data_IF_914281685156
#
_entry.id   IF_914281685156
#
_cell.length_a   1.000
_cell.length_b   1.000
_cell.length_c   1.000
_cell.angle_alpha   90.00
_cell.angle_beta   90.00
_cell.angle_gamma   90.00
#
_symmetry.space_group_name_H-M   'P 1'
#
loop_
_entity.id
_entity.type
_entity.pdbx_description
1 polymer ?
#
# COMPACT_ATOMS: atom_id res chain seq x y z
N UNK A 1 -8.99 21.78 27.81
CA UNK A 1 -8.10 21.08 27.98
C UNK A 1 -9.16 20.04 26.91
N UNK A 2 -8.46 19.94 25.02
CA UNK A 2 -9.16 19.07 24.70
C UNK A 2 -8.18 17.77 24.58
N UNK A 3 -8.91 16.38 25.33
CA UNK A 3 -7.89 15.22 25.30
C UNK A 3 -7.98 14.38 24.16
N UNK A 4 -6.52 14.62 24.51
CA UNK A 4 -5.68 13.95 22.86
C UNK A 4 -6.68 12.42 22.76
N UNK A 5 -7.65 12.67 21.04
CA UNK A 5 -8.00 11.18 20.88
C UNK A 5 -6.87 10.25 20.64
N UNK A 6 -7.64 8.82 21.22
CA UNK A 6 -7.13 7.81 21.52
C UNK A 6 -6.27 7.62 19.99
N UNK A 7 -5.36 6.27 19.64
CA UNK A 7 -5.31 6.18 18.21
C UNK A 7 -6.24 5.20 17.61
N UNK A 8 -7.21 4.54 18.45
CA UNK A 8 -8.82 4.08 17.79
C UNK A 8 -9.61 4.64 17.45
N UNK A 9 -9.93 6.06 18.23
CA UNK A 9 -10.27 7.43 17.39
C UNK A 9 -9.87 7.57 16.48
N UNK A 10 -8.85 7.99 16.50
CA UNK A 10 -8.11 8.34 14.81
C UNK A 10 -7.76 7.68 13.83
N UNK A 11 -8.23 6.65 14.16
CA UNK A 11 -8.27 5.25 12.88
C UNK A 11 -9.88 5.11 12.35
N UNK A 12 -10.88 5.12 13.83
CA UNK A 12 -11.82 5.16 13.66
C UNK A 12 -12.86 6.21 12.56
N UNK A 13 -12.39 8.07 12.81
CA UNK A 13 -12.77 9.03 12.39
C UNK A 13 -11.84 9.14 11.01
N UNK A 14 -10.90 8.06 10.78
CA UNK A 14 -9.93 8.38 9.69
C UNK A 14 -8.93 8.92 9.52
N UNK A 15 -8.75 9.93 10.66
CA UNK A 15 -7.77 11.07 11.41
C UNK A 15 -6.48 10.74 10.79
N UNK A 16 -6.32 9.30 10.71
CA UNK A 16 -4.94 8.69 10.29
C UNK A 16 -5.10 7.60 9.24
N UNK A 17 -4.56 8.19 8.50
CA UNK A 17 -4.50 6.81 7.32
C UNK A 17 -3.02 6.49 6.80
N UNK A 18 -2.29 5.61 7.55
CA UNK A 18 -1.09 5.35 7.80
C UNK A 18 -0.43 4.73 6.07
N UNK A 19 -1.19 4.09 5.19
CA UNK A 19 -1.32 4.30 4.06
C UNK A 19 -0.75 5.13 3.00
N UNK A 20 -1.00 6.27 3.25
CA UNK A 20 -0.83 7.47 2.91
C UNK A 20 0.08 8.39 3.31
N UNK A 21 0.83 8.07 4.31
CA UNK A 21 2.08 8.50 4.81
C UNK A 21 3.18 7.17 4.60
N UNK A 22 2.79 6.06 3.99
CA UNK A 22 4.03 5.49 3.46
C UNK A 22 4.59 5.87 2.66
N UNK A 23 5.53 6.87 1.88
CA UNK A 23 6.07 7.17 1.38
C UNK A 23 8.38 6.50 0.98
N UNK A 24 8.16 5.80 0.39
CA UNK A 24 9.21 4.85 0.26
C UNK A 24 10.59 6.10 -0.24
N UNK A 25 11.19 6.36 0.95
CA UNK A 25 12.60 7.63 0.71
C UNK A 25 13.49 7.03 0.06
N UNK A 26 13.49 5.64 -0.33
CA UNK A 26 15.06 5.35 -0.85
C UNK A 26 15.07 6.08 -2.76
N UNK A 27 16.19 6.55 -2.20
CA UNK A 27 16.13 7.63 -4.03
C UNK A 27 16.02 6.29 -5.05
N UNK A 28 16.34 4.84 -5.01
CA UNK A 28 15.99 3.72 -6.35
C UNK A 28 14.69 4.01 -5.82
N UNK A 29 13.74 3.84 -5.66
CA UNK A 29 12.73 3.88 -5.59
C UNK A 29 11.72 4.88 -6.56
N UNK A 30 11.96 6.20 -6.83
CA UNK A 30 11.99 7.27 -7.12
C UNK A 30 12.56 7.36 -8.72
N UNK A 31 13.58 6.57 -9.03
CA UNK A 31 14.41 6.14 -10.15
C UNK A 31 13.33 5.70 -10.86
N UNK A 32 13.83 3.95 -10.06
CA UNK A 32 12.55 2.99 -10.57
C UNK A 32 11.55 3.38 -11.30
N UNK A 33 10.23 4.21 -10.37
CA UNK A 33 9.01 4.54 -10.72
C UNK A 33 9.37 5.50 -12.14
N UNK A 34 10.04 5.78 -11.92
CA UNK A 34 10.36 7.36 -12.73
C UNK A 34 10.57 6.61 -14.46
N UNK A 35 11.48 5.58 -14.61
CA UNK A 35 12.35 4.57 -15.52
C UNK A 35 10.93 4.00 -16.20
N UNK A 36 10.10 3.41 -15.11
CA UNK A 36 8.76 2.41 -15.55
C UNK A 36 7.76 3.49 -16.15
N UNK A 37 7.28 4.98 -15.25
CA UNK A 37 6.28 5.48 -16.48
C UNK A 37 7.21 5.77 -17.79
N UNK A 38 8.59 6.14 -17.50
CA UNK A 38 8.76 6.40 -19.00
C UNK A 38 8.84 5.43 -19.67
N UNK A 39 9.09 3.68 -19.56
CA UNK A 39 8.37 3.00 -20.78
C UNK A 39 6.67 2.90 -20.60
N UNK A 40 6.43 2.87 -19.80
CA UNK A 40 4.66 3.18 -19.67
C UNK A 40 4.34 3.59 -20.61
N UNK A 41 4.57 5.08 -20.99
CA UNK A 41 4.67 6.10 -21.55
C UNK A 41 4.81 6.00 -23.30
N UNK A 42 5.81 5.32 -23.50
CA UNK A 42 6.42 5.24 -25.10
C UNK A 42 5.28 3.75 -25.38
N UNK A 43 5.54 2.82 -24.39
CA UNK A 43 4.17 1.96 -24.68
C UNK A 43 3.16 1.70 -25.50
N UNK A 44 1.90 2.97 -24.31
CA UNK A 44 1.02 3.44 -24.74
C UNK A 44 0.57 3.82 -26.40
N UNK A 45 1.81 4.86 -26.90
CA UNK A 45 2.17 5.65 -27.90
C UNK A 45 2.37 4.72 -29.03
N UNK A 46 2.82 3.49 -29.02
CA UNK A 46 2.88 2.21 -30.08
C UNK A 46 1.81 1.66 -30.26
N UNK A 47 1.12 1.59 -29.20
CA UNK A 47 -0.33 0.50 -29.64
C UNK A 47 -0.84 1.32 -29.70
N UNK A 48 -2.03 0.36 -30.78
CA UNK A 48 -3.24 0.54 -31.54
C UNK A 48 -4.50 0.80 -30.44
N UNK A 49 -5.47 1.67 -30.46
CA UNK A 49 -6.57 1.61 -29.52
C UNK A 49 -7.35 0.49 -29.15
N UNK A 50 -7.34 -0.52 -29.78
CA UNK A 50 -7.75 -1.89 -29.08
C UNK A 50 -7.04 -2.64 -27.67
N UNK A 51 -5.77 -2.44 -28.16
CA UNK A 51 -4.54 -2.73 -27.51
C UNK A 51 -4.38 -2.11 -26.21
N UNK A 52 -4.89 -0.63 -26.20
CA UNK A 52 -4.12 -0.11 -25.26
C UNK A 52 -5.98 -0.25 -24.53
N UNK A 53 -6.95 -0.14 -24.43
CA UNK A 53 -7.97 -0.54 -23.76
C UNK A 53 -7.61 -2.50 -23.69
N UNK A 54 -6.97 -3.21 -23.95
CA UNK A 54 -7.18 -4.66 -23.31
C UNK A 54 -5.48 -4.42 -22.71
N UNK A 55 -4.58 -3.47 -22.45
CA UNK A 55 -3.65 -2.89 -21.68
C UNK A 55 -4.61 -2.57 -20.25
N UNK A 56 -5.58 -1.35 -20.52
CA UNK A 56 -6.19 -0.67 -19.32
C UNK A 56 -6.84 -2.02 -18.43
N UNK A 57 -7.77 -3.03 -18.90
CA UNK A 57 -8.19 -3.83 -18.41
C UNK A 57 -7.59 -4.69 -17.78
N UNK A 58 -5.88 -5.15 -18.00
CA UNK A 58 -4.79 -5.68 -17.66
C UNK A 58 -4.40 -4.87 -16.54
N UNK A 59 -3.97 -3.68 -16.71
CA UNK A 59 -3.78 -3.14 -15.01
C UNK A 59 -4.89 -2.90 -14.28
N UNK A 60 -5.99 -2.83 -14.45
CA UNK A 60 -7.23 -3.06 -13.65
C UNK A 60 -7.67 -4.00 -12.95
N UNK A 61 -7.11 -4.86 -13.27
CA UNK A 61 -7.44 -6.73 -12.65
C UNK A 61 -5.89 -6.73 -11.83
N UNK A 62 -4.79 -5.82 -12.15
CA UNK A 62 -3.37 -6.11 -12.08
C UNK A 62 -3.38 -5.25 -10.71
N UNK A 63 -4.46 -4.02 -10.44
CA UNK A 63 -4.43 -3.06 -9.28
C UNK A 63 -5.60 -3.86 -8.38
N UNK A 64 -6.89 -4.54 -8.68
CA UNK A 64 -7.30 -5.14 -7.60
C UNK A 64 -6.46 -6.58 -7.46
N UNK A 65 -6.00 -7.22 -8.01
CA UNK A 65 -5.07 -8.16 -7.79
C UNK A 65 -3.75 -7.67 -6.73
N UNK A 66 -3.11 -6.77 -6.55
CA UNK A 66 -2.17 -5.79 -6.06
C UNK A 66 -2.91 -5.28 -4.46
N UNK A 67 -4.34 -4.47 -4.47
CA UNK A 67 -5.42 -4.72 -3.61
C UNK A 67 -5.50 -5.37 -2.51
N UNK A 68 -5.93 -6.82 -2.98
CA UNK A 68 -6.23 -8.01 -2.13
C UNK A 68 -5.30 -8.30 -1.58
N UNK A 69 -3.79 -8.54 -2.61
CA UNK A 69 -2.70 -8.86 -1.79
C UNK A 69 -2.20 -8.14 -0.61
N UNK A 70 -2.18 -7.03 -1.15
CA UNK A 70 -1.67 -6.28 0.35
C UNK A 70 -2.70 -5.85 1.27
N UNK A 71 -4.20 -6.17 1.09
CA UNK A 71 -4.82 -6.09 2.42
C UNK A 71 -4.35 -7.35 2.97
N UNK A 72 -4.17 -8.57 2.68
CA UNK A 72 -4.27 -10.05 3.06
C UNK A 72 -2.23 -9.83 4.26
N UNK A 73 -1.72 -9.15 3.31
CA UNK A 73 -0.28 -9.16 4.20
C UNK A 73 -0.22 -8.73 5.30
N UNK A 74 -1.21 -6.73 5.12
CA UNK A 74 -1.28 -6.44 6.11
C UNK A 74 -2.26 -6.88 7.38
N UNK A 75 -3.35 -7.55 7.00
CA UNK A 75 -3.53 -8.40 8.20
C UNK A 75 -2.72 -9.29 8.86
N UNK A 76 -2.02 -9.97 8.18
CA UNK A 76 -1.40 -10.95 8.42
C UNK A 76 -0.10 -10.26 9.32
N UNK A 77 0.32 -9.09 8.93
CA UNK A 77 1.31 -8.37 9.86
C UNK A 77 1.01 -8.13 10.95
N UNK A 78 -0.44 -7.75 10.81
CA UNK A 78 -0.51 -6.54 11.96
C UNK A 78 -1.09 -8.09 13.31
N UNK A 79 -1.60 -9.29 12.78
CA UNK A 79 -2.07 -10.52 13.52
C UNK A 79 -0.50 -10.72 14.55
N UNK A 80 0.63 -10.70 13.84
CA UNK A 80 1.50 -11.40 13.64
C UNK A 80 2.39 -10.22 14.89
N UNK A 81 2.29 -9.13 14.61
CA UNK A 81 2.55 -8.02 15.62
C UNK A 81 2.01 -8.07 16.67
N UNK A 82 0.93 -8.52 17.05
CA UNK A 82 -0.07 -8.69 18.08
C UNK A 82 0.42 -9.52 19.14
N UNK A 83 0.43 -10.44 18.49
CA UNK A 83 1.38 -12.28 19.07
C UNK A 83 2.65 -11.69 19.68
N UNK A 84 3.46 -11.36 18.55
CA UNK A 84 4.63 -11.05 19.13
C UNK A 84 4.95 -10.27 20.51
N UNK A 85 3.98 -8.71 20.68
CA UNK A 85 3.82 -8.10 21.75
C UNK A 85 3.24 -9.15 22.68
N UNK A 86 1.92 -9.85 22.82
CA UNK A 86 1.70 -10.69 23.62
C UNK A 86 2.40 -11.40 24.48
N UNK A 87 3.42 -12.40 23.25
CA UNK A 87 4.41 -13.21 23.80
C UNK A 87 5.62 -12.35 24.52
N UNK A 88 6.28 -11.19 24.19
CA UNK A 88 6.91 -10.74 24.99
C UNK A 88 6.98 -10.13 26.41
N UNK A 89 5.36 -9.80 26.59
CA UNK A 89 5.29 -9.15 27.95
C UNK A 89 4.55 -10.15 28.38
N UNK A 90 4.12 -11.28 27.87
CA UNK A 90 3.48 -12.91 28.93
C UNK A 90 4.76 -13.29 29.99
N UNK A 91 5.63 -12.73 29.77
CA UNK A 91 7.13 -13.31 30.50
C UNK A 91 7.32 -12.52 31.66
N UNK A 92 6.30 -11.34 31.66
CA UNK A 92 6.96 -10.32 32.61
C UNK A 92 6.33 -10.19 34.13
N UNK A 93 6.54 -11.85 35.05
CA UNK A 93 6.19 -11.79 35.83
C UNK A 93 7.50 -10.55 36.92
#
# INVERSE_FOLDING_TARGET
MEGMSSLLEQLYFGEIRPEEKIIPKNPEYKLLNSEISNFKEKLLTSLTEDEVELLEKIYDLLGKSSSIYSTEVFIYGFKMGVQIVTEAYADRK
#
